data_IF_178579853176
#
_entry.id   IF_178579853176
#
_cell.length_a   1.000
_cell.length_b   1.000
_cell.length_c   1.000
_cell.angle_alpha   90.00
_cell.angle_beta   90.00
_cell.angle_gamma   90.00
#
_symmetry.space_group_name_H-M   'P 1'
#
loop_
_entity.id
_entity.type
_entity.pdbx_description
1 polymer ?
#
# COMPACT_ATOMS: atom_id res chain seq x y z
N UNK A 1 1.71 23.57 -3.23
CA UNK A 1 2.08 23.25 -1.75
C UNK A 1 1.92 21.59 -1.71
N UNK A 2 2.91 20.62 -1.24
CA UNK A 2 2.94 19.06 -1.34
C UNK A 2 2.18 18.93 0.53
N UNK A 3 1.52 18.07 0.19
CA UNK A 3 0.37 17.49 1.31
C UNK A 3 0.70 16.40 1.35
N UNK A 4 0.74 16.26 2.68
CA UNK A 4 0.80 14.75 3.15
C UNK A 4 -0.17 13.75 3.84
N UNK A 5 0.06 12.46 3.68
CA UNK A 5 -1.43 11.70 4.10
C UNK A 5 -0.92 10.69 4.73
N UNK A 6 -1.76 10.14 5.81
CA UNK A 6 -1.36 8.93 6.14
C UNK A 6 -2.39 7.93 6.00
N UNK A 7 -2.08 6.88 5.32
CA UNK A 7 -3.33 5.51 5.16
C UNK A 7 -3.79 4.77 6.01
N UNK A 8 -4.96 4.58 6.37
CA UNK A 8 -4.62 3.52 7.20
C UNK A 8 -4.91 2.34 6.52
N UNK A 9 -5.05 1.45 7.87
CA UNK A 9 -4.84 -0.39 7.30
C UNK A 9 -6.11 -0.49 6.13
N UNK A 10 -7.00 0.07 6.92
CA UNK A 10 -8.33 -0.43 5.18
C UNK A 10 -8.20 0.47 4.41
N UNK A 11 -7.87 1.60 4.23
CA UNK A 11 -7.39 2.27 2.65
C UNK A 11 -6.48 1.61 1.76
N UNK A 12 -5.37 0.93 2.29
CA UNK A 12 -4.61 0.54 2.17
C UNK A 12 -4.85 -0.60 1.42
N UNK A 13 -5.59 -1.78 2.24
CA UNK A 13 -6.41 -2.87 1.99
C UNK A 13 -6.87 -2.68 0.27
N UNK A 14 -8.32 -1.87 0.61
CA UNK A 14 -8.72 -1.83 -0.52
C UNK A 14 -8.46 -1.24 -1.86
N UNK A 15 -7.12 -0.07 -1.55
CA UNK A 15 -6.99 0.11 -2.73
C UNK A 15 -6.00 -1.12 -3.63
N UNK A 16 -5.83 -2.05 -2.82
CA UNK A 16 -5.35 -3.35 -3.62
C UNK A 16 -6.04 -3.95 -4.14
N UNK A 17 -6.93 -4.39 -3.05
CA UNK A 17 -7.93 -5.60 -3.52
C UNK A 17 -9.50 -5.50 -3.84
N UNK A 18 -10.53 -3.83 -3.52
CA UNK A 18 -11.20 -3.77 -3.82
C UNK A 18 -11.17 -2.11 -4.24
N UNK A 19 -10.30 -1.62 -4.89
CA UNK A 19 -10.43 -0.13 -5.20
C UNK A 19 -11.54 0.62 -5.70
N UNK A 20 -12.91 -0.03 -5.88
CA UNK A 20 -14.05 0.61 -6.59
C UNK A 20 -14.90 0.67 -4.45
N UNK A 21 -14.48 0.05 -3.59
CA UNK A 21 -14.50 0.36 -2.00
C UNK A 21 -13.79 2.03 -2.01
N UNK A 22 -13.09 2.49 -2.18
CA UNK A 22 -12.82 3.64 -2.13
C UNK A 22 -13.28 5.18 -2.79
N UNK A 23 -13.73 6.08 -2.29
CA UNK A 23 -14.21 6.93 -2.65
C UNK A 23 -13.44 7.89 -3.98
N UNK A 24 -13.91 8.41 -4.69
CA UNK A 24 -13.26 9.50 -5.97
C UNK A 24 -12.52 10.27 -5.10
N UNK A 25 -12.55 10.88 -4.08
CA UNK A 25 -12.00 11.57 -3.86
C UNK A 25 -10.53 11.23 -2.95
N UNK A 26 -10.73 9.30 -2.45
CA UNK A 26 -9.28 8.67 -1.79
C UNK A 26 -8.59 8.33 -2.78
N UNK A 27 -9.48 8.13 -4.34
CA UNK A 27 -8.38 7.76 -5.55
C UNK A 27 -7.66 8.74 -6.10
N UNK A 28 -8.32 9.80 -6.24
CA UNK A 28 -7.69 11.31 -6.82
C UNK A 28 -6.65 11.46 -5.99
N UNK A 29 -6.28 11.66 -4.20
CA UNK A 29 -5.61 11.83 -3.26
C UNK A 29 -4.33 11.04 -3.74
N UNK A 30 -4.82 9.45 -3.43
CA UNK A 30 -3.63 8.50 -3.67
C UNK A 30 -2.94 8.28 -5.45
N UNK A 31 -3.97 9.03 -6.35
CA UNK A 31 -3.35 9.04 -7.66
C UNK A 31 -2.48 9.95 -7.93
N UNK A 32 -2.51 11.21 -6.93
CA UNK A 32 -2.01 12.53 -6.84
C UNK A 32 -0.47 12.49 -6.58
N UNK A 33 0.72 12.16 -7.55
CA UNK A 33 2.22 12.42 -7.37
C UNK A 33 3.27 13.50 -6.59
N UNK A 34 1.84 14.78 -6.61
CA UNK A 34 2.30 15.47 -5.97
C UNK A 34 1.85 15.25 -4.05
N UNK A 35 1.66 14.02 -4.15
CA UNK A 35 0.88 13.69 -2.72
C UNK A 35 2.03 13.25 -2.61
N UNK A 36 2.82 13.28 -0.64
CA UNK A 36 3.14 12.56 -0.16
C UNK A 36 2.12 11.46 0.66
N UNK A 37 2.48 9.98 0.40
CA UNK A 37 1.19 9.16 1.01
C UNK A 37 2.37 8.16 1.98
N UNK A 38 2.02 8.41 3.23
CA UNK A 38 2.59 7.78 4.47
C UNK A 38 2.13 6.42 4.84
N UNK A 39 2.38 5.20 5.15
CA UNK A 39 1.84 3.92 5.81
C UNK A 39 1.98 3.81 7.04
N UNK A 40 1.57 3.76 8.43
CA UNK A 40 2.06 3.09 9.97
C UNK A 40 2.68 1.88 9.57
N UNK A 41 4.01 1.99 9.89
CA UNK A 41 4.38 0.41 10.40
C UNK A 41 3.76 -0.32 11.71
N UNK A 42 2.82 -0.06 12.14
CA UNK A 42 1.81 -0.72 12.78
C UNK A 42 0.70 -1.43 11.84
N UNK A 43 0.18 -0.97 10.53
CA UNK A 43 -0.66 -1.38 10.06
C UNK A 43 0.35 -2.05 8.75
N UNK A 44 1.47 -2.07 8.72
CA UNK A 44 2.07 -3.16 7.98
C UNK A 44 2.00 -4.51 8.81
N UNK A 45 2.27 -4.62 10.22
CA UNK A 45 2.69 -5.21 11.15
C UNK A 45 1.20 -6.23 11.45
N UNK A 46 0.23 -5.84 11.08
CA UNK A 46 -1.04 -6.03 10.84
C UNK A 46 -1.22 -6.58 10.10
N UNK A 47 -1.14 -6.37 9.03
CA UNK A 47 -0.98 -7.08 7.79
C UNK A 47 -0.20 -8.26 7.47
N UNK A 48 1.33 -7.93 8.07
CA UNK A 48 2.02 -9.49 8.12
C UNK A 48 1.46 -10.27 9.13
N UNK A 49 1.19 -9.82 9.89
CA UNK A 49 0.09 -10.68 11.23
C UNK A 49 -1.31 -11.35 10.90
N UNK A 50 -2.03 -10.40 10.15
CA UNK A 50 -2.96 -11.53 9.47
C UNK A 50 -2.89 -12.56 8.45
N UNK A 51 -1.51 -12.09 7.79
CA UNK A 51 -0.99 -12.67 6.50
C UNK A 51 -0.43 -14.23 7.20
N UNK A 52 0.09 -14.43 8.21
CA UNK A 52 0.37 -15.60 9.06
C UNK A 52 -0.33 -16.52 9.12
N UNK A 53 -1.68 -15.76 9.68
CA UNK A 53 -2.61 -16.79 10.00
C UNK A 53 -3.81 -17.21 8.99
N UNK A 54 -3.23 -16.82 7.33
CA UNK A 54 -4.12 -17.01 6.44
C UNK A 54 -5.88 -16.47 6.11
N UNK A 55 -5.24 -15.25 7.12
CA UNK A 55 -6.70 -14.43 6.88
C UNK A 55 -7.16 -13.18 6.22
N UNK A 56 -5.22 -12.85 5.40
CA UNK A 56 -5.80 -12.12 4.28
C UNK A 56 -6.38 -12.15 3.16
N UNK A 57 -6.93 -13.14 2.42
CA UNK A 57 -7.39 -13.53 0.80
C UNK A 57 -6.91 -12.88 0.12
N UNK A 58 -7.88 -11.96 -0.55
CA UNK A 58 -6.84 -10.87 -1.79
C UNK A 58 -5.88 -9.94 -1.28
N UNK A 59 -5.87 -9.72 -0.38
CA UNK A 59 -4.66 -8.83 0.40
C UNK A 59 -3.19 -9.50 0.52
N UNK A 60 -3.91 -10.66 0.42
CA UNK A 60 -2.16 -11.64 0.25
C UNK A 60 -1.19 -10.72 -1.03
N UNK A 61 -1.73 -10.71 -2.16
CA UNK A 61 -1.10 -9.81 -2.92
C UNK A 61 -0.41 -8.83 -2.65
N UNK A 62 -0.76 -7.80 -1.69
CA UNK A 62 -0.74 -6.80 -0.97
C UNK A 62 1.05 -7.17 -0.76
N UNK A 63 1.44 -8.06 0.57
CA UNK A 63 2.56 -8.80 1.05
C UNK A 63 3.12 -9.54 0.16
N UNK A 64 2.97 -9.82 -0.95
CA UNK A 64 3.99 -10.44 -2.29
C UNK A 64 4.83 -9.53 -2.98
N UNK A 65 3.64 -8.45 -3.21
CA UNK A 65 4.46 -6.61 -3.37
C UNK A 65 5.32 -6.30 -2.51
N UNK A 66 5.15 -6.29 -1.77
CA UNK A 66 5.92 -5.55 -0.39
C UNK A 66 6.95 -6.81 -0.14
N UNK A 67 7.16 -7.90 -0.26
CA UNK A 67 8.27 -8.82 -0.08
C UNK A 67 8.98 -8.87 -1.45
N UNK A 68 8.39 -8.61 -2.69
CA UNK A 68 9.63 -8.73 -3.72
C UNK A 68 10.45 -7.79 -3.51
N UNK A 69 12.22 -8.03 -4.29
CA UNK A 69 12.89 -7.43 -3.77
C UNK A 69 13.14 -6.55 -4.59
N UNK A 70 12.62 -6.74 -5.57
CA UNK A 70 12.75 -6.19 -7.08
C UNK A 70 11.91 -4.72 -7.08
N UNK A 71 10.58 -4.91 -6.47
CA UNK A 71 9.87 -3.44 -6.07
C UNK A 71 10.04 -2.92 -4.94
N UNK A 72 10.58 -3.37 -4.02
CA UNK A 72 11.61 -2.94 -2.74
C UNK A 72 12.39 -1.99 -2.96
N UNK A 73 12.99 -2.29 -4.35
CA UNK A 73 14.26 -0.91 -5.08
C UNK A 73 13.27 0.40 -5.14
N UNK A 74 12.18 -0.35 -5.71
CA UNK A 74 11.30 0.92 -6.71
C UNK A 74 10.74 1.82 -6.37
N UNK A 75 10.18 0.99 -4.56
CA UNK A 75 9.96 1.86 -3.49
C UNK A 75 10.55 2.57 -2.40
N UNK A 76 12.15 2.65 -3.10
CA UNK A 76 13.20 3.41 -2.19
C UNK A 76 13.61 4.37 -2.92
N UNK A 77 13.24 4.25 -4.28
CA UNK A 77 13.71 5.02 -5.48
C UNK A 77 15.25 4.35 -6.08
N UNK A 78 15.50 3.13 -5.87
CA UNK A 78 16.89 2.50 -6.11
C UNK A 78 16.48 1.99 -7.81
N UNK A 79 17.38 2.01 -8.73
CA UNK A 79 17.11 1.29 -10.12
C UNK A 79 16.55 -0.08 -9.76
N UNK A 80 15.77 -0.71 -10.59
CA UNK A 80 15.19 -2.13 -10.91
C UNK A 80 16.23 -1.89 -12.25
N UNK A 81 16.70 -3.31 -12.22
CA UNK A 81 17.64 -4.20 -13.63
C UNK A 81 16.58 -4.33 -14.41
N UNK A 82 16.65 -4.09 -15.81
CA UNK A 82 15.60 -4.28 -16.52
C UNK A 82 15.77 -5.97 -16.97
#
# INVERSE_FOLDING_TARGET
MVKRYLLDTHILLWYYTEPEKLSKTAIDILTNDDNQIYVSSASVWEMATKHRKGKLGKAQKILDFLQNPELRKTVRGEPVEP
#
